data_IF_749412094342
#
_entry.id   IF_749412094342
#
_cell.length_a   1.000
_cell.length_b   1.000
_cell.length_c   1.000
_cell.angle_alpha   90.00
_cell.angle_beta   90.00
_cell.angle_gamma   90.00
#
_symmetry.space_group_name_H-M   'P 1'
#
loop_
_entity.id
_entity.type
_entity.pdbx_description
1 polymer ?
#
# COMPACT_ATOMS: atom_id res chain seq x y z
N UNK A 1 -14.09 -33.12 -7.24
CA UNK A 1 -13.98 -32.26 -7.99
C UNK A 1 -13.32 -31.08 -7.50
N UNK A 2 -12.49 -30.26 -7.87
CA UNK A 2 -11.90 -28.85 -7.54
C UNK A 2 -12.47 -28.05 -8.70
N UNK A 3 -13.23 -26.91 -8.03
CA UNK A 3 -14.22 -25.70 -8.94
C UNK A 3 -13.41 -24.32 -8.39
N UNK A 4 -12.91 -23.55 -9.36
CA UNK A 4 -12.43 -22.55 -9.01
C UNK A 4 -13.28 -21.11 -9.95
N UNK A 5 -13.61 -20.41 -9.21
CA UNK A 5 -14.49 -19.28 -9.58
C UNK A 5 -14.38 -17.75 -9.54
N UNK A 6 -14.33 -17.06 -10.34
CA UNK A 6 -13.60 -15.64 -10.34
C UNK A 6 -14.90 -14.87 -10.67
N UNK A 7 -15.19 -13.59 -9.92
CA UNK A 7 -16.16 -12.64 -10.13
C UNK A 7 -16.28 -11.50 -9.75
N UNK A 8 -16.94 -10.52 -9.83
CA UNK A 8 -16.46 -9.22 -9.40
C UNK A 8 -16.92 -9.11 -8.16
N UNK A 9 -17.97 -9.89 -7.15
CA UNK A 9 -18.02 -9.21 -5.80
C UNK A 9 -19.02 -10.41 -4.96
N UNK A 10 -18.29 -11.30 -5.29
CA UNK A 10 -19.00 -13.37 -4.99
C UNK A 10 -20.05 -13.45 -5.28
N UNK A 11 -20.56 -14.74 -5.10
CA UNK A 11 -21.40 -15.06 -5.88
C UNK A 11 -22.45 -15.59 -4.75
N UNK A 12 -22.39 -14.61 -3.44
CA UNK A 12 -23.43 -14.75 -2.12
C UNK A 12 -23.80 -13.07 -2.23
N UNK A 13 -24.76 -12.89 -1.49
CA UNK A 13 -25.12 -11.30 -1.04
C UNK A 13 -25.79 -10.48 -1.86
N UNK A 14 -26.02 -9.41 -1.20
CA UNK A 14 -26.80 -8.62 -2.25
C UNK A 14 -26.49 -7.83 -3.83
N UNK A 15 -24.89 -8.26 -3.64
CA UNK A 15 -24.12 -8.04 -5.09
C UNK A 15 -24.17 -8.93 -5.90
N UNK A 16 -23.86 -10.12 -5.31
CA UNK A 16 -23.43 -11.28 -6.16
C UNK A 16 -23.89 -10.84 -8.05
N UNK A 17 -25.21 -10.39 -8.34
CA UNK A 17 -25.36 -10.29 -10.13
C UNK A 17 -24.73 -9.12 -10.40
N UNK A 18 -23.91 -8.32 -9.93
CA UNK A 18 -23.55 -7.11 -10.44
C UNK A 18 -22.26 -7.52 -11.00
N UNK A 19 -22.22 -6.61 -12.05
CA UNK A 19 -21.15 -7.14 -13.33
C UNK A 19 -20.23 -6.19 -12.78
N UNK A 20 -18.56 -6.58 -12.42
CA UNK A 20 -17.61 -5.50 -12.50
C UNK A 20 -16.38 -5.99 -13.56
N UNK A 21 -15.62 -4.61 -13.40
CA UNK A 21 -14.22 -4.63 -13.86
C UNK A 21 -13.40 -3.88 -13.22
N UNK A 22 -12.13 -4.13 -13.31
CA UNK A 22 -11.08 -4.15 -12.81
C UNK A 22 -10.99 -2.27 -12.21
N UNK A 23 -11.05 -1.20 -13.25
CA UNK A 23 -11.42 0.02 -12.45
C UNK A 23 -12.40 0.52 -11.46
N UNK A 24 -13.03 -0.27 -11.95
CA UNK A 24 -14.86 0.21 -10.68
C UNK A 24 -14.39 -0.47 -9.46
N UNK A 25 -13.76 -1.62 -9.63
CA UNK A 25 -13.63 -2.35 -8.42
C UNK A 25 -12.11 -1.72 -8.00
N UNK A 26 -11.31 -0.84 -8.34
CA UNK A 26 -10.36 -0.23 -7.94
C UNK A 26 -10.98 0.92 -7.38
N UNK A 27 -12.14 1.49 -7.72
CA UNK A 27 -12.59 3.01 -6.81
C UNK A 27 -13.17 2.27 -5.98
N UNK A 28 -13.89 1.18 -5.92
CA UNK A 28 -15.18 1.03 -4.76
C UNK A 28 -14.06 0.29 -3.59
N UNK A 29 -13.64 -0.50 -4.00
CA UNK A 29 -12.14 -1.19 -2.67
C UNK A 29 -11.34 0.01 -2.34
N UNK A 30 -11.53 1.33 -2.54
CA UNK A 30 -10.50 2.34 -1.81
C UNK A 30 -9.15 2.35 -2.83
N UNK A 31 -8.75 1.21 -3.72
CA UNK A 31 -7.38 1.41 -4.55
C UNK A 31 -6.64 2.53 -4.99
N UNK A 32 -7.95 3.09 -5.61
CA UNK A 32 -7.46 4.47 -6.27
C UNK A 32 -7.44 5.67 -5.29
N UNK A 33 -7.93 5.31 -3.73
CA UNK A 33 -8.17 6.69 -2.69
C UNK A 33 -6.66 6.89 -2.48
N UNK A 34 -5.94 5.17 -2.63
CA UNK A 34 -4.56 5.48 -2.29
C UNK A 34 -3.31 5.50 -3.27
N UNK A 35 -3.75 5.57 -4.44
CA UNK A 35 -2.78 6.18 -5.28
C UNK A 35 -3.16 7.76 -6.12
N UNK A 36 -2.03 8.12 -6.82
CA UNK A 36 -2.10 9.95 -6.66
C UNK A 36 -1.36 10.77 -6.04
N UNK A 37 -1.82 12.01 -6.36
CA UNK A 37 -1.08 12.92 -5.13
C UNK A 37 -2.08 14.25 -4.79
N UNK A 38 -1.69 15.05 -3.76
CA UNK A 38 -2.69 15.99 -3.89
C UNK A 38 -2.84 16.66 -4.97
N UNK A 39 -2.50 17.02 -5.96
CA UNK A 39 -2.74 17.65 -7.55
C UNK A 39 -3.74 16.76 -8.31
N UNK A 40 -3.27 15.92 -8.59
CA UNK A 40 -4.32 14.77 -9.25
C UNK A 40 -5.25 14.22 -8.85
N UNK A 41 -5.56 14.10 -7.27
CA UNK A 41 -6.47 13.50 -7.05
C UNK A 41 -6.27 11.73 -6.70
N UNK A 42 -7.46 10.99 -6.68
CA UNK A 42 -7.27 9.90 -6.77
C UNK A 42 -7.29 9.06 -8.18
N UNK A 43 -5.74 7.90 -8.30
CA UNK A 43 -6.22 7.85 -9.45
C UNK A 43 -6.08 6.44 -9.28
N UNK A 44 -6.62 5.50 -10.67
CA UNK A 44 -6.23 4.42 -10.80
C UNK A 44 -5.09 3.80 -11.18
N UNK A 45 -4.46 2.42 -11.17
CA UNK A 45 -2.91 2.28 -11.58
C UNK A 45 -3.61 1.93 -13.14
N UNK A 46 -2.41 2.23 -14.06
CA UNK A 46 -2.84 2.13 -15.90
C UNK A 46 -2.64 0.54 -15.58
N UNK A 47 -2.75 -0.35 -15.22
CA UNK A 47 -2.79 -1.92 -15.46
C UNK A 47 -3.96 -2.38 -14.69
N UNK A 48 -4.57 -3.57 -15.11
CA UNK A 48 -5.71 -4.04 -14.52
C UNK A 48 -5.34 -5.34 -13.33
N UNK A 49 -4.65 -4.11 -12.27
CA UNK A 49 -4.02 -5.06 -10.96
C UNK A 49 -5.08 -6.09 -10.60
N UNK A 50 -6.16 -5.74 -10.54
CA UNK A 50 -7.05 -6.39 -9.79
C UNK A 50 -7.29 -7.71 -10.33
N UNK A 51 -7.42 -7.58 -11.51
CA UNK A 51 -8.12 -8.86 -12.35
C UNK A 51 -6.36 -9.86 -12.34
N UNK A 52 -5.18 -9.35 -12.69
CA UNK A 52 -3.93 -10.24 -12.35
C UNK A 52 -3.77 -10.76 -11.13
N UNK A 53 -3.99 -10.16 -9.80
CA UNK A 53 -3.90 -10.23 -8.55
C UNK A 53 -5.18 -11.34 -8.78
N UNK A 54 -5.88 -11.70 -8.72
CA UNK A 54 -7.09 -12.57 -8.80
C UNK A 54 -6.81 -14.11 -9.25
N UNK A 55 -5.82 -13.76 -10.46
CA UNK A 55 -5.47 -14.60 -11.25
C UNK A 55 -4.90 -15.33 -10.47
N UNK A 56 -3.63 -14.52 -9.65
CA UNK A 56 -3.03 -15.19 -8.56
C UNK A 56 -3.45 -15.52 -7.05
N UNK A 57 -4.25 -15.35 -6.93
CA UNK A 57 -5.08 -15.92 -5.37
C UNK A 57 -6.10 -16.60 -5.95
N UNK A 58 -6.57 -17.06 -7.29
CA UNK A 58 -7.27 -18.29 -7.62
C UNK A 58 -5.87 -19.69 -8.13
N UNK A 59 -5.04 -19.19 -8.31
CA UNK A 59 -3.91 -20.45 -8.47
C UNK A 59 -3.78 -20.62 -7.31
N UNK A 60 -3.28 -19.82 -6.40
CA UNK A 60 -3.22 -20.19 -4.46
C UNK A 60 -3.77 -21.10 -3.88
N UNK A 61 -5.41 -20.34 -4.32
CA UNK A 61 -6.67 -21.11 -3.88
C UNK A 61 -6.60 -22.86 -4.49
N UNK A 62 -6.19 -23.07 -5.77
CA UNK A 62 -6.09 -24.03 -6.30
C UNK A 62 -5.07 -25.21 -5.96
N UNK A 63 -4.00 -24.61 -6.12
CA UNK A 63 -2.98 -25.35 -5.29
C UNK A 63 -3.29 -25.89 -3.89
N UNK A 64 -3.77 -25.05 -3.13
CA UNK A 64 -4.12 -25.21 -1.35
C UNK A 64 -5.38 -26.40 -1.64
N UNK A 65 -6.43 -26.04 -2.42
CA UNK A 65 -7.39 -27.73 -2.46
C UNK A 65 -7.00 -28.70 -2.76
N UNK A 66 -5.45 -28.27 -3.83
CA UNK A 66 -4.54 -29.77 -4.59
C UNK A 66 -4.47 -30.50 -3.17
N UNK A 67 -3.62 -29.71 -2.64
CA UNK A 67 -2.65 -30.27 -1.35
C UNK A 67 -3.70 -31.04 -0.25
N UNK A 68 -4.96 -30.52 -0.21
CA UNK A 68 -6.13 -30.81 0.65
C UNK A 68 -6.67 -32.02 -0.01
N UNK A 69 -7.30 -32.46 -1.05
CA UNK A 69 -7.44 -32.87 -1.26
C UNK A 69 -6.46 -34.76 -1.60
N UNK A 70 -5.37 -34.13 -1.89
CA UNK A 70 -4.68 -35.14 -1.59
C UNK A 70 -4.37 -36.27 -0.08
N UNK A 71 -5.41 -35.32 1.23
CA UNK A 71 -5.03 -35.24 2.10
C UNK A 71 -6.30 -36.32 2.69
N UNK A 72 -7.44 -35.80 2.17
CA UNK A 72 -9.11 -35.99 2.88
C UNK A 72 -9.80 -36.82 1.44
N UNK A 73 -9.27 -36.83 -0.12
CA UNK A 73 -9.75 -37.58 -0.92
C UNK A 73 -10.90 -36.67 -1.16
N UNK A 74 -11.15 -35.33 -0.95
CA UNK A 74 -12.39 -34.53 -0.92
C UNK A 74 -12.09 -32.99 -1.79
N UNK A 75 -13.00 -32.82 -2.86
CA UNK A 75 -12.30 -31.63 -3.87
C UNK A 75 -13.42 -30.21 -2.93
N UNK A 76 -13.06 -29.45 -3.61
CA UNK A 76 -13.63 -28.09 -2.96
C UNK A 76 -13.92 -26.79 -4.32
N UNK A 77 -15.02 -26.51 -3.55
CA UNK A 77 -15.18 -25.05 -4.14
C UNK A 77 -14.16 -24.06 -4.03
N UNK A 78 -13.93 -23.08 -4.90
CA UNK A 78 -12.94 -22.14 -4.25
C UNK A 78 -13.69 -20.53 -5.13
N UNK A 79 -13.71 -19.41 -4.48
CA UNK A 79 -14.41 -17.95 -4.66
C UNK A 79 -13.41 -17.26 -4.71
N UNK A 80 -12.95 -16.56 -5.42
CA UNK A 80 -12.05 -15.06 -5.95
C UNK A 80 -12.68 -14.01 -6.41
N UNK A 81 -13.65 -13.10 -5.38
CA UNK A 81 -14.21 -11.96 -5.79
C UNK A 81 -13.08 -11.10 -6.19
N UNK A 82 -13.10 -10.23 -7.34
CA UNK A 82 -12.22 -8.90 -7.31
C UNK A 82 -12.39 -8.10 -6.30
N UNK A 83 -12.97 -7.70 -5.94
CA UNK A 83 -13.56 -6.88 -4.66
C UNK A 83 -12.71 -7.23 -3.49
N UNK A 84 -12.74 -8.45 -2.93
CA UNK A 84 -12.39 -9.04 -1.96
C UNK A 84 -10.35 -8.72 -2.35
N UNK A 85 -9.90 -9.43 -3.37
CA UNK A 85 -9.13 -9.31 -3.89
C UNK A 85 -8.61 -8.21 -3.63
N UNK A 86 -9.03 -7.25 -4.42
CA UNK A 86 -8.82 -5.59 -4.06
C UNK A 86 -8.66 -4.98 -2.47
N UNK A 87 -9.24 -5.34 -1.76
CA UNK A 87 -9.57 -4.94 -0.45
C UNK A 87 -8.49 -5.40 0.14
N UNK A 88 -8.02 -6.80 0.25
CA UNK A 88 -6.84 -7.61 0.75
C UNK A 88 -5.62 -6.55 0.41
N UNK A 89 -5.18 -6.14 -1.01
CA UNK A 89 -4.44 -5.67 -1.39
C UNK A 89 -4.22 -4.29 -1.00
N UNK A 90 -5.10 -3.52 -0.29
CA UNK A 90 -5.08 -2.25 0.02
C UNK A 90 -3.30 -2.51 1.73
N UNK A 91 -3.49 -3.52 2.18
CA UNK A 91 -2.58 -3.86 2.93
C UNK A 91 -2.25 -2.94 4.16
N UNK A 92 -1.08 -1.95 4.14
CA UNK A 92 -1.48 -1.23 5.80
C UNK A 92 -2.20 -0.03 5.43
N UNK A 93 -2.49 0.00 4.70
CA UNK A 93 -4.06 1.51 4.34
C UNK A 93 -5.03 0.67 4.53
N UNK A 94 -5.22 -0.34 4.39
CA UNK A 94 -6.73 -1.20 4.78
C UNK A 94 -6.58 -1.41 6.15
N UNK A 95 -5.29 -1.86 6.53
CA UNK A 95 -5.09 -2.38 8.34
C UNK A 95 -5.72 -1.06 8.97
N UNK A 96 -4.76 0.13 8.30
CA UNK A 96 -4.90 1.51 9.57
C UNK A 96 -5.89 1.85 9.20
N UNK A 97 -6.96 2.02 8.32
CA UNK A 97 -7.98 2.30 8.00
C UNK A 97 -9.00 1.92 9.01
N UNK A 98 -9.43 0.27 8.96
CA UNK A 98 -9.71 -0.78 10.09
C UNK A 98 -9.63 -0.74 11.58
N UNK A 99 -8.18 -0.20 11.83
CA UNK A 99 -7.43 -0.10 13.60
C UNK A 99 -8.15 1.39 13.62
N UNK A 100 -8.62 2.17 13.08
CA UNK A 100 -8.34 3.37 13.75
C UNK A 100 -8.90 4.68 12.81
N UNK A 101 -9.62 4.16 11.96
CA UNK A 101 -10.64 5.11 10.79
C UNK A 101 -9.31 6.52 10.21
N UNK A 102 -7.96 5.95 10.10
CA UNK A 102 -6.83 6.96 10.02
C UNK A 102 -7.13 6.51 8.20
N UNK A 103 -7.17 7.53 7.33
CA UNK A 103 -7.00 8.25 5.88
C UNK A 103 -5.36 8.33 5.51
N UNK A 104 -4.37 7.27 4.95
CA UNK A 104 -3.60 7.99 4.95
C UNK A 104 -3.46 8.91 3.40
N UNK A 105 -2.07 10.12 3.82
CA UNK A 105 -2.62 10.73 2.64
C UNK A 105 -1.83 10.19 1.23
N UNK A 106 -2.13 10.71 0.00
CA UNK A 106 -1.83 10.18 -1.12
C UNK A 106 -0.49 11.09 -1.59
N UNK A 107 0.80 10.19 -1.58
CA UNK A 107 2.26 10.88 -1.96
C UNK A 107 2.60 10.31 -3.26
N UNK A 108 2.01 10.32 -4.20
CA UNK A 108 2.59 9.96 -5.04
C UNK A 108 3.71 8.78 -5.56
N UNK A 109 5.08 9.14 -5.82
CA UNK A 109 6.06 8.64 -5.95
C UNK A 109 7.08 8.51 -4.75
N UNK A 110 5.92 9.07 -3.65
CA UNK A 110 6.47 9.60 -2.63
C UNK A 110 6.28 7.90 -1.55
N UNK A 111 6.64 8.15 -0.14
CA UNK A 111 5.88 7.11 1.05
C UNK A 111 5.93 8.12 2.08
N UNK A 112 4.65 7.33 2.84
CA UNK A 112 4.20 8.09 3.91
C UNK A 112 5.64 7.73 5.30
N UNK A 113 5.61 6.31 4.95
CA UNK A 113 7.15 5.99 6.13
C UNK A 113 8.42 6.47 6.18
N UNK A 114 9.15 6.95 4.72
CA UNK A 114 10.74 6.94 5.08
C UNK A 114 10.26 8.13 3.44
N UNK A 115 11.63 8.83 3.88
CA UNK A 115 12.21 9.69 3.18
C UNK A 115 13.61 9.93 2.87
N UNK A 116 14.43 10.00 1.81
CA UNK A 116 13.69 10.34 0.33
C UNK A 116 13.28 9.12 0.25
N UNK A 117 11.72 8.84 -0.48
CA UNK A 117 11.58 8.25 -1.29
C UNK A 117 10.50 8.65 -2.53
N UNK A 118 11.09 9.03 -4.01
CA UNK A 118 10.50 10.09 -4.77
C UNK A 118 11.54 9.62 -6.20
N UNK A 119 10.48 10.18 -7.11
CA UNK A 119 11.51 10.54 -8.64
C UNK A 119 12.26 12.10 -8.27
N UNK A 120 13.24 12.16 -8.31
CA UNK A 120 13.67 13.55 -8.38
C UNK A 120 14.74 13.25 -10.28
N UNK A 121 14.39 14.66 -10.61
CA UNK A 121 15.20 15.07 -11.67
C UNK A 121 16.67 15.00 -12.07
N UNK A 122 17.27 14.59 -12.86
CA UNK A 122 18.76 14.33 -12.97
C UNK A 122 19.27 14.96 -13.59
N UNK A 123 20.99 15.44 -14.32
CA UNK A 123 21.57 16.25 -15.02
C UNK A 123 20.48 16.69 -16.56
N UNK A 124 20.62 15.16 -17.42
CA UNK A 124 20.19 15.20 -17.97
C UNK A 124 18.51 15.25 -18.31
N UNK A 125 17.89 15.52 -17.47
CA UNK A 125 16.33 15.95 -17.59
C UNK A 125 15.49 14.29 -17.31
N UNK A 126 16.61 13.53 -17.32
CA UNK A 126 15.56 11.86 -16.84
C UNK A 126 15.36 11.19 -15.69
N UNK A 127 14.11 11.38 -15.23
CA UNK A 127 13.50 10.77 -13.38
C UNK A 127 14.53 9.73 -13.19
N UNK A 128 15.09 9.74 -11.81
CA UNK A 128 15.44 8.68 -10.85
C UNK A 128 14.80 8.45 -10.26
N UNK A 129 14.04 7.21 -9.41
CA UNK A 129 13.54 6.93 -8.77
C UNK A 129 14.60 6.73 -7.64
N UNK A 130 14.54 7.47 -6.60
CA UNK A 130 15.78 7.31 -5.28
C UNK A 130 14.41 6.59 -4.11
N UNK A 131 15.31 5.57 -3.37
CA UNK A 131 14.48 5.15 -2.61
C UNK A 131 15.51 4.59 -0.99
N UNK A 132 15.23 5.27 -0.09
CA UNK A 132 16.32 5.11 1.40
C UNK A 132 15.29 5.01 2.25
N UNK A 133 14.66 3.69 2.48
CA UNK A 133 14.45 2.98 3.39
C UNK A 133 14.47 2.95 4.54
N UNK A 134 16.07 3.16 4.70
CA UNK A 134 17.03 2.74 5.71
C UNK A 134 17.93 4.36 6.55
N UNK A 135 17.67 4.43 7.75
CA UNK A 135 19.01 5.22 7.80
C UNK A 135 20.18 5.34 7.41
N UNK A 136 20.67 3.84 7.49
CA UNK A 136 21.61 3.40 7.27
C UNK A 136 21.76 3.39 5.56
N UNK A 137 20.77 3.30 4.37
CA UNK A 137 21.34 3.47 3.51
C UNK A 137 21.10 5.69 2.89
N UNK A 138 20.24 6.18 3.89
CA UNK A 138 20.05 7.98 3.83
C UNK A 138 21.69 8.18 4.49
N UNK A 139 22.00 7.58 5.25
CA UNK A 139 23.30 8.30 5.46
C UNK A 139 24.78 7.89 4.47
N UNK A 140 24.42 6.68 3.52
CA UNK A 140 25.52 6.20 2.46
C UNK A 140 25.21 7.09 1.40
N UNK A 141 24.22 7.45 1.08
CA UNK A 141 23.12 8.46 -0.17
C UNK A 141 24.21 9.66 -0.05
N UNK A 142 23.49 10.56 1.02
CA UNK A 142 24.19 11.71 1.98
C UNK A 142 25.48 11.68 1.53
N UNK A 143 26.26 10.44 1.75
CA UNK A 143 27.51 10.79 2.08
C UNK A 143 28.40 11.05 0.21
N UNK A 144 27.79 10.29 -0.28
CA UNK A 144 27.87 9.97 -1.83
C UNK A 144 27.58 11.57 -2.84
N UNK A 145 26.59 12.07 -2.18
CA UNK A 145 26.27 13.69 -2.40
C UNK A 145 27.37 14.59 -1.87
N UNK A 146 27.74 14.34 -0.97
CA UNK A 146 28.65 15.42 -0.59
C UNK A 146 29.74 15.28 -1.19
N UNK A 147 30.30 14.24 -1.47
CA UNK A 147 31.54 14.29 -2.60
C UNK A 147 31.36 14.53 -3.97
N UNK A 148 29.54 14.68 -4.58
CA UNK A 148 29.61 15.71 -5.35
C UNK A 148 29.13 16.96 -6.00
N UNK A 149 28.83 17.56 -4.66
CA UNK A 149 28.85 19.01 -4.54
C UNK A 149 27.66 19.61 -4.68
N UNK A 150 26.81 18.79 -5.73
CA UNK A 150 25.62 19.71 -6.24
C UNK A 150 23.88 19.04 -6.31
N UNK A 151 23.80 18.12 -5.20
CA UNK A 151 22.35 17.68 -5.71
C UNK A 151 21.91 18.28 -4.16
N UNK A 152 22.60 18.94 -3.66
CA UNK A 152 22.20 19.55 -2.16
C UNK A 152 21.00 20.51 -2.59
N UNK A 153 20.84 21.34 -3.63
CA UNK A 153 20.06 22.43 -3.46
C UNK A 153 18.56 21.79 -4.03
N UNK A 154 18.57 20.85 -4.88
CA UNK A 154 17.61 19.77 -5.31
C UNK A 154 16.82 19.00 -4.54
N UNK A 155 17.17 18.68 -3.69
CA UNK A 155 16.46 17.94 -2.37
C UNK A 155 16.28 18.81 -1.30
N UNK A 156 16.66 20.14 -1.34
CA UNK A 156 16.54 20.70 -0.12
C UNK A 156 15.10 22.01 0.20
N UNK A 157 14.99 22.02 -1.36
CA UNK A 157 13.72 22.50 -1.50
C UNK A 157 12.22 21.89 -1.48
N UNK A 158 11.90 21.73 -0.02
CA UNK A 158 10.79 21.32 0.70
C UNK A 158 9.38 21.83 -0.13
N UNK A 159 9.01 21.62 -1.25
CA UNK A 159 7.86 21.85 -2.18
C UNK A 159 6.74 22.99 -0.83
N UNK A 160 6.13 23.30 -0.67
CA UNK A 160 5.48 24.57 -0.21
C UNK A 160 4.12 23.40 -0.28
N UNK A 161 3.77 22.59 1.17
CA UNK A 161 2.48 22.21 1.07
C UNK A 161 2.41 20.98 1.32
N UNK A 162 2.63 20.10 2.48
CA UNK A 162 2.73 19.29 3.19
C UNK A 162 3.64 18.46 4.17
N UNK A 163 4.54 19.92 4.80
CA UNK A 163 5.45 18.66 5.50
C UNK A 163 5.72 19.43 7.26
N UNK A 164 4.72 20.25 7.58
CA UNK A 164 5.25 21.27 8.86
C UNK A 164 4.10 20.44 9.72
N UNK A 165 3.15 19.85 9.36
CA UNK A 165 1.92 19.17 10.48
C UNK A 165 2.21 17.61 10.76
N UNK A 166 3.29 16.83 9.83
CA UNK A 166 3.81 15.90 9.76
C UNK A 166 5.22 15.62 10.87
N UNK A 167 5.78 16.79 10.52
CA UNK A 167 6.74 17.01 12.01
C UNK A 167 6.51 16.77 13.46
N UNK A 168 5.04 17.87 13.50
CA UNK A 168 4.69 18.29 15.28
C UNK A 168 4.29 17.10 15.58
N UNK A 169 3.79 16.22 15.44
CA UNK A 169 3.55 15.19 15.49
C UNK A 169 4.24 13.86 16.30
N UNK A 170 5.32 13.59 15.22
CA UNK A 170 6.11 13.29 15.88
C UNK A 170 7.18 13.47 17.56
N UNK A 171 7.34 14.98 17.49
CA UNK A 171 8.01 14.82 18.41
C UNK A 171 6.93 14.88 19.90
N UNK A 172 5.34 14.65 19.96
CA UNK A 172 4.97 14.48 21.36
C UNK A 172 4.65 13.42 21.38
N UNK A 173 5.21 12.34 20.84
CA UNK A 173 4.81 10.54 21.16
C UNK A 173 6.14 9.72 22.11
N UNK A 174 7.36 10.45 22.17
CA UNK A 174 8.14 9.98 23.18
C UNK A 174 8.88 10.68 24.21
N UNK A 175 7.72 10.79 25.52
CA UNK A 175 7.30 11.10 26.85
C UNK A 175 6.18 10.67 27.49
N UNK A 176 6.09 9.76 28.07
CA UNK A 176 5.54 8.83 29.55
C UNK A 176 5.46 8.32 29.63
N UNK A 177 6.01 6.89 29.99
CA UNK A 177 5.69 6.19 31.07
C UNK A 177 5.01 6.46 31.94
N UNK A 178 4.43 5.97 32.29
CA UNK A 178 3.24 5.74 33.88
C UNK A 178 4.03 4.84 34.51
N UNK A 179 4.80 5.54 35.86
CA UNK A 179 5.14 4.84 36.57
C UNK A 179 4.01 4.00 37.24
N UNK A 180 4.59 2.43 37.22
CA UNK A 180 4.17 1.66 38.45
C UNK A 180 4.14 1.86 39.89
N UNK A 181 3.19 2.50 39.91
CA UNK A 181 2.69 2.39 41.74
C UNK A 181 2.58 1.44 42.06
N UNK A 182 3.30 0.53 43.09
CA UNK A 182 3.62 -0.37 44.20
C UNK A 182 2.86 0.20 45.19
N UNK A 183 1.69 -0.28 45.85
CA UNK A 183 0.70 -0.21 46.79
C UNK A 183 1.08 -1.21 48.05
N UNK A 184 1.42 -0.99 48.59
CA UNK A 184 1.47 -1.89 50.22
C UNK A 184 0.42 -1.77 50.61
N UNK A 185 0.19 -3.24 51.50
CA UNK A 185 -0.42 -3.26 52.53
C UNK A 185 -2.06 -3.85 52.50
#
# INVERSE_FOLDING_TARGET
>A
LIYCSISGYGREGSQKSRAAYDPIVQAESGQMATNGDAKTGPMRTGLAVTDTQAGHFAVQGILAALYARMRNGKGQNIEVPLFDVAVASLSHYGIRYLLDGTELPRVGNGSNAAQPIGLFPAKDRKLIQVTCASERRFVQWRRQEGQEGRAQESAATPREGGGEEAAHARAGACGERPGRRRGGQ
#
